data_IF_190167684328
#
_entry.id   IF_190167684328
#
_cell.length_a   1.000
_cell.length_b   1.000
_cell.length_c   1.000
_cell.angle_alpha   90.00
_cell.angle_beta   90.00
_cell.angle_gamma   90.00
#
_symmetry.space_group_name_H-M   'P 1'
#
loop_
_entity.id
_entity.type
_entity.pdbx_description
1 polymer ?
#
# COMPACT_ATOMS: atom_id res chain seq x y z
N UNK A 1 -20.96 -27.07 -4.18
CA UNK A 1 -21.78 -26.76 -4.92
C UNK A 1 -21.90 -24.86 -4.82
N UNK A 2 -21.10 -23.69 -4.63
CA UNK A 2 -21.25 -22.66 -4.63
C UNK A 2 -21.05 -21.76 -6.05
N UNK A 3 -21.64 -22.35 -7.14
CA UNK A 3 -21.75 -21.41 -7.88
C UNK A 3 -22.84 -20.41 -7.86
N UNK A 4 -22.19 -19.15 -7.89
CA UNK A 4 -22.59 -17.92 -8.44
C UNK A 4 -22.56 -16.49 -6.75
N UNK A 5 -21.11 -16.40 -6.44
CA UNK A 5 -20.67 -15.08 -5.48
C UNK A 5 -20.50 -14.79 -6.67
N UNK A 6 -20.97 -13.02 -6.32
CA UNK A 6 -19.94 -12.40 -7.65
C UNK A 6 -18.69 -12.22 -7.28
N UNK A 7 -17.66 -12.02 -8.49
CA UNK A 7 -16.45 -11.80 -8.27
C UNK A 7 -16.23 -10.63 -8.37
N UNK A 8 -15.66 -10.53 -7.23
CA UNK A 8 -15.13 -8.99 -6.96
C UNK A 8 -13.78 -8.70 -7.36
N UNK A 9 -13.46 -7.57 -8.17
CA UNK A 9 -12.61 -7.40 -8.33
C UNK A 9 -11.81 -5.77 -7.87
N UNK A 10 -12.42 -4.99 -7.20
CA UNK A 10 -12.14 -3.79 -6.78
C UNK A 10 -12.24 -2.71 -8.10
N UNK A 11 -13.43 -3.49 -8.26
CA UNK A 11 -14.22 -2.36 -9.45
C UNK A 11 -14.94 -1.45 -9.32
N UNK A 12 -14.45 0.19 -9.73
CA UNK A 12 -15.34 1.58 -9.13
C UNK A 12 -14.40 2.04 -8.11
N UNK A 13 -13.61 1.14 -7.93
CA UNK A 13 -12.68 1.84 -6.19
C UNK A 13 -11.87 1.91 -6.60
N UNK A 14 -11.02 3.90 -6.23
CA UNK A 14 -9.75 4.38 -6.52
C UNK A 14 -8.64 4.09 -5.09
N UNK A 15 -7.46 3.67 -5.93
CA UNK A 15 -6.21 3.53 -5.03
C UNK A 15 -5.37 4.34 -5.08
N UNK A 16 -5.21 5.47 -4.02
CA UNK A 16 -3.64 6.26 -4.32
C UNK A 16 -2.18 5.47 -4.15
N UNK A 17 -1.26 5.25 -4.66
CA UNK A 17 -0.16 4.64 -4.29
C UNK A 17 0.87 6.06 -3.70
N UNK A 18 1.79 5.51 -3.07
CA UNK A 18 2.61 6.49 -2.56
C UNK A 18 3.62 6.15 -2.50
N UNK A 19 4.62 6.49 -3.70
CA UNK A 19 5.81 5.69 -3.91
C UNK A 19 6.54 6.08 -5.20
N UNK A 20 7.80 5.17 -5.76
CA UNK A 20 8.77 5.65 -6.64
C UNK A 20 7.60 6.07 -8.57
N UNK A 21 6.81 6.13 -8.19
CA UNK A 21 6.32 5.79 -9.34
C UNK A 21 5.11 4.51 -10.27
N UNK A 22 4.57 4.87 -11.14
CA UNK A 22 4.38 3.46 -11.88
C UNK A 22 4.83 3.51 -13.44
N UNK A 23 5.02 2.63 -13.70
CA UNK A 23 5.35 2.48 -14.93
C UNK A 23 4.32 1.82 -15.97
N UNK A 24 3.80 2.47 -17.02
CA UNK A 24 2.50 2.10 -17.87
C UNK A 24 2.66 0.61 -18.36
N UNK A 25 2.75 -0.42 -17.45
CA UNK A 25 2.81 -1.96 -17.88
C UNK A 25 1.43 -2.37 -18.47
N UNK A 26 1.38 -3.25 -19.27
CA UNK A 26 -0.04 -3.52 -20.38
C UNK A 26 -0.85 -4.25 -18.79
N UNK A 27 -0.46 -5.12 -17.92
CA UNK A 27 -1.29 -5.20 -16.99
C UNK A 27 -2.30 -4.36 -16.48
N UNK A 28 -1.89 -2.67 -16.36
CA UNK A 28 -2.62 -1.76 -15.91
C UNK A 28 -3.66 -1.54 -16.73
N UNK A 29 -3.80 -1.47 -17.89
CA UNK A 29 -4.32 -1.28 -18.69
C UNK A 29 -4.31 0.46 -19.04
N UNK A 30 -6.12 1.75 -19.45
CA UNK A 30 -6.38 2.52 -19.03
C UNK A 30 -6.20 2.88 -17.75
N UNK A 31 -6.10 1.88 -16.40
CA UNK A 31 -6.54 2.27 -15.64
C UNK A 31 -6.22 2.68 -14.80
N UNK A 32 -4.83 3.47 -14.67
CA UNK A 32 -3.87 4.35 -14.25
C UNK A 32 -4.58 5.68 -14.84
N UNK A 33 -5.25 6.61 -13.95
CA UNK A 33 -6.48 7.34 -14.01
C UNK A 33 -5.99 8.32 -13.75
N UNK A 34 -4.51 8.98 -12.61
CA UNK A 34 -3.70 9.82 -12.74
C UNK A 34 -2.43 9.81 -12.36
N UNK A 35 -1.43 10.39 -12.24
CA UNK A 35 0.09 10.46 -12.44
C UNK A 35 0.19 11.91 -11.68
N UNK A 36 0.86 12.16 -10.65
CA UNK A 36 1.74 13.36 -10.35
C UNK A 36 3.16 12.76 -9.59
N UNK A 37 3.96 13.64 -10.10
CA UNK A 37 5.47 13.56 -10.04
C UNK A 37 6.16 14.93 -8.29
N UNK A 38 5.98 14.53 -7.60
CA UNK A 38 6.51 15.32 -6.72
C UNK A 38 7.84 15.86 -7.14
N UNK A 39 8.70 15.13 -7.49
CA UNK A 39 9.93 14.82 -7.34
C UNK A 39 10.76 16.01 -8.88
N UNK A 40 10.49 15.62 -9.87
CA UNK A 40 10.71 16.15 -11.27
C UNK A 40 9.43 16.97 -11.37
N UNK A 41 8.41 16.55 -11.29
CA UNK A 41 6.89 17.63 -11.80
C UNK A 41 7.05 17.15 -13.37
N UNK A 42 7.15 15.94 -13.19
CA UNK A 42 6.96 14.94 -15.22
C UNK A 42 5.03 14.70 -15.46
N UNK A 43 5.29 14.65 -16.44
CA UNK A 43 3.39 15.09 -16.74
C UNK A 43 3.59 13.38 -17.28
N UNK A 44 4.13 12.68 -17.71
CA UNK A 44 3.83 10.75 -18.23
C UNK A 44 4.30 10.16 -16.98
N UNK A 45 3.80 9.39 -17.08
CA UNK A 45 4.08 7.86 -16.32
C UNK A 45 4.95 7.28 -16.18
N UNK A 46 5.99 7.24 -15.47
CA UNK A 46 7.41 6.34 -15.37
C UNK A 46 7.20 6.22 -14.08
N UNK A 47 8.47 4.98 -13.27
CA UNK A 47 9.41 4.76 -12.36
C UNK A 47 10.51 4.38 -13.19
N UNK A 48 11.46 4.85 -12.60
CA UNK A 48 12.99 4.71 -12.26
C UNK A 48 13.80 4.06 -11.23
N UNK A 49 13.21 3.25 -10.51
CA UNK A 49 13.12 2.84 -9.71
C UNK A 49 12.44 1.39 -9.81
N UNK A 50 11.17 1.10 -10.12
CA UNK A 50 10.33 0.02 -10.18
C UNK A 50 9.85 -0.77 -9.07
N UNK A 51 9.86 0.06 -7.93
CA UNK A 51 9.27 0.01 -6.79
C UNK A 51 8.12 -0.38 -6.60
N UNK A 52 7.03 1.02 -6.86
CA UNK A 52 5.92 1.50 -6.74
C UNK A 52 4.98 1.01 -8.02
N UNK A 53 5.66 0.32 -9.34
CA UNK A 53 5.24 -0.64 -10.12
C UNK A 53 4.92 -2.03 -9.57
N UNK A 54 5.83 -2.34 -9.04
CA UNK A 54 6.01 -3.66 -8.35
C UNK A 54 4.35 -3.21 -7.41
N UNK A 55 4.47 -2.92 -6.33
CA UNK A 55 3.25 -2.00 -5.54
C UNK A 55 2.10 -2.64 -6.44
N UNK A 56 2.32 -1.74 -7.13
CA UNK A 56 0.85 -1.35 -7.95
C UNK A 56 0.30 -2.90 -8.78
N UNK A 57 1.34 -3.48 -9.50
CA UNK A 57 1.22 -4.77 -9.69
C UNK A 57 0.54 -6.05 -8.55
N UNK A 58 0.90 -5.89 -7.44
CA UNK A 58 0.42 -6.99 -6.31
C UNK A 58 -1.09 -6.53 -6.24
N UNK A 59 -1.41 -4.79 -6.10
CA UNK A 59 -2.22 -4.58 -5.59
C UNK A 59 -3.25 -4.65 -6.93
N UNK A 60 -2.89 -4.32 -8.34
CA UNK A 60 -3.92 -3.89 -9.19
C UNK A 60 -3.25 -4.55 -10.49
N UNK A 61 -2.46 -5.52 -10.40
CA UNK A 61 -2.03 -6.14 -11.91
C UNK A 61 -3.04 -7.27 -12.49
N UNK A 62 -3.39 -6.68 -13.28
CA UNK A 62 -4.74 -7.97 -14.55
C UNK A 62 -3.64 -9.16 -14.47
N UNK A 63 -2.48 -9.28 -14.52
CA UNK A 63 -1.92 -10.52 -15.12
C UNK A 63 -1.68 -10.61 -16.21
N UNK A 64 -2.09 -10.09 -17.34
CA UNK A 64 -2.52 -10.04 -18.66
C UNK A 64 -0.96 -10.42 -19.17
N UNK A 65 0.02 -9.61 -18.96
CA UNK A 65 1.49 -10.50 -19.31
C UNK A 65 1.85 -11.77 -19.23
N UNK A 66 0.96 -12.33 -17.88
CA UNK A 66 1.83 -13.75 -17.72
C UNK A 66 0.78 -14.80 -18.16
N UNK A 67 -0.68 -14.69 -19.05
CA UNK A 67 -1.70 -15.28 -19.03
C UNK A 67 -2.45 -15.32 -17.57
N UNK A 68 -2.54 -14.30 -16.51
CA UNK A 68 -3.18 -14.42 -15.47
C UNK A 68 -2.07 -15.32 -14.14
N UNK A 69 -1.14 -15.73 -14.77
CA UNK A 69 -0.40 -16.57 -13.18
C UNK A 69 -0.23 -15.21 -11.87
N UNK A 70 0.48 -13.85 -12.74
CA UNK A 70 1.05 -13.02 -11.51
C UNK A 70 -0.30 -12.17 -11.32
N UNK A 71 -1.29 -12.22 -10.69
CA UNK A 71 -2.60 -11.30 -10.88
C UNK A 71 -2.47 -10.60 -9.52
N UNK A 72 -2.50 -9.65 -9.87
CA UNK A 72 -2.80 -8.68 -7.97
C UNK A 72 -4.01 -8.94 -8.16
N UNK A 73 -4.42 -8.51 -6.56
CA UNK A 73 -5.36 -9.23 -5.31
C UNK A 73 -6.42 -8.14 -6.03
N UNK A 74 -6.93 -7.26 -6.52
CA UNK A 74 -7.60 -6.40 -6.83
C UNK A 74 -7.66 -5.70 -8.48
N UNK A 75 -7.41 -7.00 -9.24
CA UNK A 75 -7.12 -6.62 -10.72
C UNK A 75 -8.37 -5.21 -11.45
N UNK A 76 -9.58 -4.96 -10.98
CA UNK A 76 -10.29 -4.26 -11.29
C UNK A 76 -10.26 -2.72 -11.02
N UNK A 77 -9.56 -2.61 -10.15
CA UNK A 77 -9.48 -1.42 -9.39
C UNK A 77 -8.94 0.19 -10.43
N UNK A 78 -8.63 1.04 -10.07
CA UNK A 78 -7.93 1.83 -11.04
C UNK A 78 -7.03 2.56 -9.66
N UNK A 79 -5.94 3.00 -9.87
CA UNK A 79 -4.88 3.77 -10.09
C UNK A 79 -4.72 5.24 -9.81
N UNK A 80 -4.36 5.84 -8.91
CA UNK A 80 -3.74 7.23 -8.77
C UNK A 80 -2.30 7.30 -8.11
N UNK A 81 -1.29 7.25 -9.03
CA UNK A 81 0.23 6.97 -8.30
C UNK A 81 1.02 8.26 -8.52
N UNK A 82 0.89 8.98 -6.94
CA UNK A 82 1.91 9.82 -6.60
C UNK A 82 3.49 9.57 -6.71
N UNK A 83 4.45 9.88 -6.97
CA UNK A 83 5.76 9.78 -7.20
C UNK A 83 6.31 10.80 -6.00
N UNK A 84 6.68 10.46 -4.90
CA UNK A 84 7.21 11.16 -3.62
C UNK A 84 8.45 10.47 -3.64
N UNK A 85 9.15 9.18 -3.88
CA UNK A 85 10.50 9.21 -4.03
C UNK A 85 11.64 9.16 -5.44
N UNK A 86 12.48 9.08 -5.16
CA UNK A 86 13.29 9.00 -6.60
C UNK A 86 13.85 7.63 -6.96
N UNK A 87 14.27 7.71 -8.11
CA UNK A 87 15.24 6.46 -8.73
C UNK A 87 15.64 6.01 -7.62
N UNK A 88 16.36 6.18 -6.51
CA UNK A 88 17.08 5.57 -5.35
C UNK A 88 15.83 4.91 -4.55
N UNK A 89 14.41 4.92 -4.60
CA UNK A 89 14.02 5.20 -3.62
C UNK A 89 13.93 5.99 -2.15
N UNK A 90 14.26 7.29 -2.55
CA UNK A 90 14.55 8.37 -1.18
C UNK A 90 13.55 9.34 -1.45
N UNK A 91 13.04 9.64 -0.75
CA UNK A 91 12.38 10.97 -0.66
C UNK A 91 12.01 11.53 0.82
N UNK A 92 11.67 12.79 0.53
CA UNK A 92 11.42 14.04 1.76
C UNK A 92 10.22 14.09 2.17
N UNK A 93 9.70 14.83 3.49
CA UNK A 93 8.63 14.53 4.15
C UNK A 93 7.60 15.80 3.09
N UNK A 94 8.60 16.79 3.20
CA UNK A 94 7.39 17.84 2.36
C UNK A 94 6.91 17.49 1.03
N UNK A 95 7.64 16.68 0.26
CA UNK A 95 6.65 16.09 -1.16
C UNK A 95 5.70 15.16 -0.64
N UNK A 96 5.65 14.20 0.55
CA UNK A 96 4.52 13.21 0.87
C UNK A 96 3.66 13.71 1.40
N UNK A 97 3.88 15.37 2.28
CA UNK A 97 3.07 15.57 3.15
C UNK A 97 1.63 16.71 1.60
N UNK A 98 2.97 17.02 0.24
CA UNK A 98 1.77 17.69 -0.81
C UNK A 98 1.08 16.60 -0.93
N UNK A 99 1.81 15.09 -1.50
CA UNK A 99 0.61 13.98 -2.05
C UNK A 99 -0.42 13.98 -1.18
N UNK A 100 -0.01 14.30 0.19
CA UNK A 100 -1.30 14.20 0.94
C UNK A 100 -2.47 15.13 0.90
N UNK A 101 -2.29 16.57 0.84
CA UNK A 101 -2.70 17.24 0.14
C UNK A 101 -3.57 17.28 -1.32
N UNK A 102 -2.96 16.79 -2.28
CA UNK A 102 -3.27 16.54 -3.26
C UNK A 102 -4.58 15.58 -3.25
N UNK A 103 -4.24 14.56 -2.57
CA UNK A 103 -5.67 13.44 -2.00
C UNK A 103 -6.79 14.07 -2.15
N UNK A 104 -6.56 15.03 -0.72
CA UNK A 104 -7.40 15.65 0.06
C UNK A 104 -8.11 16.54 -1.38
N UNK A 105 -8.05 17.01 -1.92
CA UNK A 105 -8.73 17.60 -2.68
C UNK A 105 -9.10 16.86 -3.87
N UNK A 106 -8.76 15.76 -4.57
CA UNK A 106 -9.20 15.09 -5.48
C UNK A 106 -9.71 13.47 -5.29
N UNK A 107 -9.79 13.42 -3.83
CA UNK A 107 -10.07 12.17 -3.54
C UNK A 107 -11.94 11.50 -4.10
N UNK A 108 -12.34 12.65 -4.42
CA UNK A 108 -13.80 12.71 -4.90
C UNK A 108 -13.72 12.49 -6.55
N UNK A 109 -13.01 13.26 -6.99
CA UNK A 109 -12.95 13.00 -8.51
C UNK A 109 -12.06 11.51 -8.66
N UNK A 110 -11.65 11.40 -8.53
CA UNK A 110 -10.93 9.64 -8.52
C UNK A 110 -11.52 8.82 -7.78
N UNK A 111 -12.84 8.94 -6.80
CA UNK A 111 -12.83 7.67 -6.06
C UNK A 111 -12.08 7.42 -5.13
N UNK A 112 -11.15 7.92 -4.92
CA UNK A 112 -10.33 7.20 -3.90
C UNK A 112 -10.86 6.97 -2.22
N UNK A 113 -10.75 5.73 -2.09
CA UNK A 113 -11.01 5.16 -1.11
C UNK A 113 -10.09 4.61 -0.01
N UNK A 114 -9.07 4.37 -0.95
CA UNK A 114 -7.84 3.50 -0.48
C UNK A 114 -6.59 4.34 -0.32
N UNK A 115 -5.73 4.53 0.51
CA UNK A 115 -4.22 5.67 0.17
C UNK A 115 -3.31 4.26 0.65
N UNK A 116 -2.45 3.80 -0.45
CA UNK A 116 -1.57 2.84 0.08
C UNK A 116 -0.23 3.68 0.03
N UNK A 117 0.41 3.70 0.94
CA UNK A 117 1.73 3.76 1.73
C UNK A 117 2.79 2.65 1.69
N UNK A 118 3.75 2.00 1.11
CA UNK A 118 4.70 1.24 0.89
C UNK A 118 5.67 1.34 1.16
N UNK A 119 5.71 3.40 2.01
CA UNK A 119 7.16 3.56 1.92
C UNK A 119 7.26 4.49 3.68
N UNK A 120 8.20 4.72 4.65
CA UNK A 120 8.51 5.15 5.74
C UNK A 120 9.70 5.43 6.09
N UNK A 121 9.70 6.02 7.35
CA UNK A 121 10.75 6.47 7.85
C UNK A 121 12.30 5.75 7.96
N UNK A 122 13.36 5.97 7.79
CA UNK A 122 14.42 4.86 8.27
C UNK A 122 14.65 5.09 9.80
N UNK A 123 13.82 5.67 10.87
CA UNK A 123 13.95 6.13 12.20
C UNK A 123 13.14 5.98 12.87
N UNK A 124 12.92 5.48 14.17
CA UNK A 124 12.01 5.65 15.09
C UNK A 124 11.39 6.30 15.17
N UNK A 125 10.02 6.85 15.78
CA UNK A 125 9.77 8.11 16.06
C UNK A 125 8.51 8.65 16.56
N UNK A 126 8.61 9.61 17.82
CA UNK A 126 6.86 9.67 18.37
C UNK A 126 5.90 9.97 17.46
N UNK A 127 4.54 9.02 17.51
CA UNK A 127 3.88 9.27 16.52
C UNK A 127 3.48 11.02 16.69
N UNK A 128 2.88 11.38 17.97
CA UNK A 128 2.53 12.71 18.31
C UNK A 128 3.38 13.73 16.98
N UNK A 129 4.66 13.81 16.87
CA UNK A 129 5.64 14.76 16.70
C UNK A 129 6.05 14.59 15.55
N UNK A 130 5.31 13.38 14.64
CA UNK A 130 6.28 13.30 13.29
C UNK A 130 4.33 13.85 12.26
N UNK A 131 5.11 14.21 11.46
CA UNK A 131 4.44 15.16 10.55
C UNK A 131 3.66 14.92 9.41
N UNK A 132 4.65 12.85 9.22
CA UNK A 132 3.83 12.06 8.47
C UNK A 132 2.15 11.48 8.85
N UNK A 133 2.72 11.08 10.33
CA UNK A 133 1.67 11.12 11.18
C UNK A 133 0.93 11.52 11.40
N UNK A 134 0.50 12.51 11.18
CA UNK A 134 -0.38 13.99 11.58
C UNK A 134 -1.27 13.96 9.85
N UNK A 135 -0.53 13.95 9.13
CA UNK A 135 -0.82 13.89 7.46
C UNK A 135 -1.59 12.26 7.44
N UNK A 136 -1.43 10.93 8.01
CA UNK A 136 -1.82 9.91 7.34
C UNK A 136 -3.26 9.60 8.51
N UNK A 137 -3.08 10.35 9.48
CA UNK A 137 -4.69 10.63 10.25
C UNK A 137 -5.32 11.54 9.47
N UNK A 138 -5.04 12.98 9.24
CA UNK A 138 -6.04 13.64 8.48
C UNK A 138 -6.76 12.84 7.10
N UNK A 139 -5.94 12.16 7.12
CA UNK A 139 -6.21 11.84 5.76
C UNK A 139 -7.46 10.40 6.41
N UNK A 140 -7.52 9.70 7.15
CA UNK A 140 -8.14 8.94 7.69
C UNK A 140 -9.47 9.86 8.56
N UNK A 141 -9.07 10.91 9.05
CA UNK A 141 -10.63 11.58 9.20
C UNK A 141 -11.35 11.84 8.66
N UNK A 142 -10.72 12.58 7.25
CA UNK A 142 -11.85 12.69 6.26
C UNK A 142 -12.20 11.17 5.39
N UNK A 143 -12.02 10.21 5.97
CA UNK A 143 -12.54 8.50 5.89
C UNK A 143 -11.99 7.72 4.39
N UNK A 144 -10.73 8.69 4.34
CA UNK A 144 -10.18 7.21 2.96
C UNK A 144 -9.37 6.10 4.37
N UNK A 145 -9.82 4.61 4.00
CA UNK A 145 -8.99 3.58 4.16
C UNK A 145 -7.16 3.77 4.25
N UNK A 146 -6.66 4.27 4.82
CA UNK A 146 -5.03 4.38 4.62
C UNK A 146 -4.47 3.31 5.46
N UNK A 147 -3.67 2.74 4.40
CA UNK A 147 -3.03 1.16 4.70
C UNK A 147 -1.51 1.90 4.71
N UNK A 148 -0.47 1.46 5.79
CA UNK A 148 1.16 1.71 5.21
C UNK A 148 1.57 0.56 5.90
N UNK A 149 2.69 0.11 5.29
CA UNK A 149 3.84 -0.54 5.59
C UNK A 149 4.68 -0.50 7.14
N UNK A 150 4.85 -1.67 8.06
CA UNK A 150 5.33 -1.52 9.37
C UNK A 150 6.65 -1.18 9.54
N UNK A 151 7.61 -1.26 7.53
CA UNK A 151 8.42 -0.98 8.00
C UNK A 151 9.57 -2.20 7.67
N UNK A 152 11.09 -2.16 7.14
CA UNK A 152 11.89 -3.29 7.73
C UNK A 152 12.77 -3.01 8.56
N UNK A 153 12.40 -2.41 9.80
CA UNK A 153 13.76 -2.44 10.60
C UNK A 153 13.69 -3.23 11.66
N UNK A 154 12.50 -4.07 11.51
CA UNK A 154 12.38 -5.67 12.58
C UNK A 154 13.78 -6.44 12.61
N UNK A 155 13.73 -7.67 13.72
CA UNK A 155 12.47 -8.12 14.34
C UNK A 155 12.52 -7.41 15.84
N UNK A 156 12.97 -6.69 16.17
CA UNK A 156 13.09 -5.87 17.23
C UNK A 156 11.92 -5.26 17.75
N UNK A 157 11.43 -5.54 19.11
CA UNK A 157 10.26 -4.30 19.52
C UNK A 157 10.72 -3.00 19.47
N UNK A 158 9.45 -2.76 18.92
CA UNK A 158 9.35 -0.91 18.99
C UNK A 158 9.59 -0.79 17.44
N UNK A 159 10.43 -1.55 16.30
CA UNK A 159 10.92 -1.53 14.94
C UNK A 159 10.04 -1.02 14.45
N UNK A 160 8.87 -0.51 14.27
CA UNK A 160 7.63 0.23 13.55
C UNK A 160 7.73 1.91 13.41
N UNK A 161 7.93 1.81 12.18
CA UNK A 161 8.27 3.18 11.56
C UNK A 161 7.15 4.17 11.40
N UNK A 162 7.08 5.53 11.04
CA UNK A 162 6.28 6.28 10.57
C UNK A 162 6.02 6.03 8.97
N UNK A 163 4.73 6.23 8.57
CA UNK A 163 3.66 6.55 9.22
C UNK A 163 2.82 5.49 10.15
N UNK A 164 3.69 4.02 9.89
CA UNK A 164 3.08 2.89 10.28
C UNK A 164 2.73 2.79 11.90
N UNK A 165 3.04 3.86 12.71
CA UNK A 165 3.32 3.85 14.00
C UNK A 165 1.76 4.86 14.55
N UNK A 166 0.94 4.63 13.21
CA UNK A 166 -0.19 6.04 13.41
C UNK A 166 -1.15 4.85 14.44
N UNK A 167 -1.81 5.21 15.76
CA UNK A 167 -2.58 4.77 16.37
C UNK A 167 -3.73 3.81 15.28
N UNK A 168 -4.55 5.21 14.43
CA UNK A 168 -5.86 5.36 13.65
C UNK A 168 -5.53 4.34 12.56
N UNK A 169 -4.31 4.57 11.82
CA UNK A 169 -4.48 3.92 10.40
C UNK A 169 -4.23 2.45 10.14
N UNK A 170 -4.45 1.78 9.51
CA UNK A 170 -4.15 0.24 9.20
C UNK A 170 -2.70 0.03 9.12
N UNK A 171 -1.65 -0.48 9.56
CA UNK A 171 -0.40 -1.05 9.42
C UNK A 171 -0.21 -2.58 9.15
N UNK A 172 0.72 -3.04 7.96
CA UNK A 172 0.94 -4.24 7.56
C UNK A 172 2.11 -4.33 7.86
N UNK A 173 2.63 -5.49 8.52
CA UNK A 173 3.29 -6.37 8.79
C UNK A 173 3.72 -7.30 7.41
N UNK A 174 4.72 -8.22 7.74
CA UNK A 174 5.07 -9.44 6.42
C UNK A 174 5.27 -10.87 7.29
N UNK A 175 4.34 -11.63 7.31
CA UNK A 175 3.71 -12.77 7.91
C UNK A 175 4.81 -13.77 8.12
N UNK A 176 5.95 -13.62 6.62
CA UNK A 176 6.86 -14.54 6.19
C UNK A 176 8.20 -13.94 6.37
N UNK A 177 8.25 -13.31 7.44
CA UNK A 177 9.61 -12.04 7.73
C UNK A 177 9.48 -11.77 8.84
N UNK A 178 8.67 -11.76 9.85
CA UNK A 178 8.57 -11.96 11.60
C UNK A 178 9.33 -12.91 12.04
N UNK A 179 10.26 -13.51 11.99
CA UNK A 179 10.67 -14.83 12.90
C UNK A 179 12.15 -15.27 11.77
N UNK A 180 12.80 -15.57 12.55
CA UNK A 180 14.50 -16.62 11.74
C UNK A 180 15.03 -15.51 11.18
N UNK A 181 15.96 -16.32 10.74
CA UNK A 181 17.44 -15.45 10.05
C UNK A 181 17.17 -14.15 9.37
N UNK A 182 16.43 -14.12 8.31
CA UNK A 182 16.14 -13.09 7.54
C UNK A 182 14.42 -12.21 8.28
N UNK A 183 14.30 -12.36 9.46
CA UNK A 183 13.27 -11.23 9.95
C UNK A 183 13.89 -9.69 9.99
N UNK A 184 12.83 -8.92 9.36
CA UNK A 184 13.04 -7.91 8.81
C UNK A 184 11.66 -6.89 9.43
N UNK A 185 10.31 -7.60 9.38
CA UNK A 185 9.11 -6.73 9.74
C UNK A 185 9.01 -6.29 10.92
N UNK A 186 8.85 -4.91 10.72
CA UNK A 186 8.35 -3.76 12.01
C UNK A 186 7.92 -4.77 13.11
N UNK A 187 7.87 -4.71 14.48
CA UNK A 187 7.04 -5.27 15.38
C UNK A 187 7.23 -3.98 16.67
N UNK A 188 5.39 -4.08 17.02
CA UNK A 188 5.75 -3.04 18.41
C UNK A 188 6.05 -3.51 19.41
N UNK A 189 5.18 -2.79 20.71
CA UNK A 189 4.84 -1.76 20.68
C UNK A 189 5.31 -0.80 20.18
N UNK A 190 4.78 0.43 19.68
CA UNK A 190 5.14 1.81 19.41
C UNK A 190 5.72 2.47 20.68
N UNK A 191 6.11 3.18 20.85
CA UNK A 191 6.34 4.57 21.35
C UNK A 191 5.49 5.22 22.51
N UNK A 192 3.96 5.30 22.14
CA UNK A 192 2.86 5.04 22.85
C UNK A 192 2.46 3.80 23.42
N UNK A 193 2.98 3.07 23.22
CA UNK A 193 2.14 1.40 23.46
C UNK A 193 1.36 1.16 23.22
N UNK A 194 1.06 1.19 21.67
CA UNK A 194 0.03 0.90 20.82
C UNK A 194 0.77 -0.62 19.86
N UNK A 195 -0.34 -1.63 19.85
CA UNK A 195 0.12 -2.99 19.36
C UNK A 195 0.18 -2.39 17.73
N UNK A 196 1.59 -2.77 17.25
CA UNK A 196 1.35 -2.80 15.57
C UNK A 196 2.30 -4.19 15.27
N UNK A 197 1.88 -4.39 13.83
CA UNK A 197 1.14 -3.87 13.27
C UNK A 197 -0.33 -4.55 13.21
N UNK A 198 -1.44 -3.70 12.68
CA UNK A 198 -2.75 -4.08 13.10
C UNK A 198 -2.87 -6.01 12.58
N UNK A 199 -2.47 -6.05 11.27
CA UNK A 199 -2.24 -7.20 10.52
C UNK A 199 -0.79 -7.55 9.89
N UNK A 200 -0.78 -8.77 9.53
CA UNK A 200 0.27 -8.87 9.02
C UNK A 200 -0.21 -10.25 7.23
N UNK A 201 0.95 -9.90 6.08
CA UNK A 201 0.28 -10.56 5.40
C UNK A 201 1.77 -11.22 4.56
N UNK A 202 1.81 -11.81 3.67
CA UNK A 202 2.70 -12.24 2.83
C UNK A 202 3.40 -11.32 2.20
N UNK A 203 5.27 -11.02 2.33
CA UNK A 203 5.68 -10.13 1.66
C UNK A 203 6.86 -10.71 1.21
N UNK A 204 7.40 -12.12 1.53
CA UNK A 204 8.80 -12.85 0.43
C UNK A 204 8.68 -13.45 -0.28
N UNK A 205 9.54 -12.52 -1.29
CA UNK A 205 9.48 -13.55 -3.00
C UNK A 205 7.99 -13.36 -3.50
N UNK A 206 7.67 -12.02 -3.63
CA UNK A 206 6.45 -12.12 -4.10
C UNK A 206 6.64 -11.54 -5.80
N UNK A 207 6.25 -12.12 -6.54
CA UNK A 207 6.57 -11.85 -7.95
C UNK A 207 5.34 -10.79 -8.45
N UNK A 208 5.90 -9.50 -9.06
CA UNK A 208 4.54 -8.77 -9.61
C UNK A 208 5.52 -7.65 -10.44
N UNK A 209 4.45 -7.18 -11.28
CA UNK A 209 4.74 -5.89 -11.96
C UNK A 209 6.25 -5.53 -12.02
N UNK A 210 7.16 -5.39 -13.29
CA UNK A 210 8.50 -4.45 -12.75
C UNK A 210 8.47 -3.68 -14.59
N UNK A 211 9.00 -2.26 -14.55
CA UNK A 211 9.08 -1.53 -15.63
C UNK A 211 10.16 -2.16 -16.46
N UNK A 212 10.21 -2.06 -17.97
CA UNK A 212 11.00 -2.65 -18.60
C UNK A 212 10.29 -3.26 -19.73
N UNK A 213 10.81 -3.52 -21.30
CA UNK A 213 10.45 -4.63 -21.77
C UNK A 213 10.81 -5.88 -22.34
N UNK A 214 12.13 -6.12 -21.38
CA UNK A 214 12.76 -7.37 -20.93
C UNK A 214 11.98 -8.61 -19.98
N UNK A 215 11.99 -7.83 -18.80
CA UNK A 215 11.02 -8.44 -17.74
C UNK A 215 9.86 -8.07 -17.53
N UNK A 216 8.66 -8.59 -17.62
CA UNK A 216 7.75 -7.70 -17.29
C UNK A 216 7.29 -8.07 -15.70
N UNK A 217 7.93 -8.80 -15.24
CA UNK A 217 8.04 -9.35 -13.81
C UNK A 217 9.33 -9.35 -13.04
N UNK A 218 9.20 -8.79 -11.73
CA UNK A 218 10.20 -9.49 -11.09
C UNK A 218 9.67 -9.76 -9.69
N UNK A 219 10.91 -9.91 -8.47
CA UNK A 219 10.68 -10.69 -7.27
C UNK A 219 11.29 -9.15 -6.44
N UNK A 220 10.28 -9.40 -5.23
CA UNK A 220 10.84 -8.20 -4.48
C UNK A 220 10.12 -8.77 -2.93
N UNK A 221 10.89 -8.52 -1.81
CA UNK A 221 10.35 -8.80 -0.72
C UNK A 221 10.35 -7.59 0.43
N UNK A 222 9.27 -7.22 1.17
CA UNK A 222 9.43 -6.56 2.22
C UNK A 222 8.13 -5.94 2.48
N UNK A 223 8.19 -5.64 3.33
CA UNK A 223 6.36 -5.22 4.25
C UNK A 223 6.17 -4.40 3.46
N UNK A 224 6.75 -3.65 2.40
CA UNK A 224 5.98 -3.31 1.07
C UNK A 224 5.71 -3.59 0.60
N UNK A 225 5.68 -5.43 0.63
CA UNK A 225 4.78 -5.83 -0.87
C UNK A 225 3.59 -6.82 0.17
N UNK A 226 3.17 -7.20 0.86
CA UNK A 226 2.69 -7.02 1.96
C UNK A 226 1.57 -5.90 1.87
N UNK A 227 1.37 -5.11 2.01
CA UNK A 227 0.90 -3.84 2.23
C UNK A 227 -0.06 -3.63 1.34
N UNK A 228 0.29 -3.70 -0.41
CA UNK A 228 -0.76 -3.62 -1.29
C UNK A 228 -1.71 -5.11 -1.32
N UNK A 229 -1.43 -5.87 -1.42
CA UNK A 229 -2.16 -7.15 -0.91
C UNK A 229 -3.65 -6.81 0.35
N UNK A 230 -3.22 -5.94 1.19
CA UNK A 230 -4.50 -5.53 2.21
C UNK A 230 -4.91 -4.43 1.51
N UNK A 231 -4.19 -3.57 0.88
CA UNK A 231 -5.29 -2.37 0.37
C UNK A 231 -5.67 -2.81 -0.51
N UNK A 232 -5.70 -4.32 -1.62
CA UNK A 232 -6.75 -5.11 -2.79
C UNK A 232 -7.89 -5.81 -1.86
N UNK A 233 -7.62 -6.22 -1.06
CA UNK A 233 -8.76 -7.02 -0.12
C UNK A 233 -9.30 -6.27 0.30
N UNK A 234 -9.39 -4.85 0.80
CA UNK A 234 -9.74 -3.66 1.25
C UNK A 234 -10.92 -2.75 -0.26
N UNK A 235 -10.01 -3.25 -1.41
CA UNK A 235 -11.01 -2.97 -2.74
C UNK A 235 -11.46 -3.89 -3.18
N UNK A 236 -12.00 -5.12 -2.60
CA UNK A 236 -12.87 -6.22 -2.60
C UNK A 236 -13.72 -6.04 -1.95
N UNK A 237 -13.81 -5.44 -0.87
CA UNK A 237 -14.84 -5.40 0.69
C UNK A 237 -15.90 -3.79 0.01
N UNK A 238 -15.23 -3.08 -0.59
CA UNK A 238 -15.58 -1.98 -0.79
C UNK A 238 -16.02 -2.14 -2.17
N UNK A 239 -15.83 -2.75 -3.18
CA UNK A 239 -16.64 -3.45 -3.65
C UNK A 239 -18.05 -3.45 -3.64
N UNK A 240 -17.52 -4.35 -2.55
CA UNK A 240 -19.18 -5.15 -2.17
C UNK A 240 -20.11 -4.47 -1.42
N UNK A 241 -19.86 -3.92 -0.59
CA UNK A 241 -20.48 -2.61 0.13
C UNK A 241 -19.58 -1.17 0.51
N UNK A 242 -20.11 -0.53 -0.84
CA UNK A 242 -19.59 0.50 -0.82
C UNK A 242 -19.25 1.93 0.30
N UNK A 243 -20.39 1.71 1.07
CA UNK A 243 -21.21 2.35 2.06
C UNK A 243 -20.04 1.97 3.47
N UNK A 244 -18.99 1.07 3.35
CA UNK A 244 -18.16 0.93 4.68
C UNK A 244 -17.22 1.89 4.76
N UNK A 245 -17.56 2.41 6.06
CA UNK A 245 -16.57 3.29 6.68
C UNK A 245 -15.03 2.65 6.76
N UNK A 246 -14.30 3.52 7.21
CA UNK A 246 -12.67 2.99 7.04
C UNK A 246 -12.53 2.44 8.61
N UNK A 247 -12.97 2.64 9.51
CA UNK A 247 -13.22 1.93 10.74
C UNK A 247 -13.69 0.50 10.91
N UNK A 248 -14.72 0.50 10.04
CA UNK A 248 -15.98 -0.55 10.08
C UNK A 248 -14.97 -1.15 8.97
N UNK A 249 -14.04 -1.27 8.00
CA UNK A 249 -12.99 -1.86 7.05
C UNK A 249 -12.08 -2.42 7.79
N UNK A 250 -11.29 -1.96 9.07
CA UNK A 250 -10.67 -1.80 10.15
C UNK A 250 -10.96 -2.90 11.11
N UNK A 251 -12.16 -2.66 11.44
CA UNK A 251 -12.63 -3.85 12.32
C UNK A 251 -12.84 -5.51 11.69
N UNK A 252 -13.96 -5.32 10.08
CA UNK A 252 -13.63 -6.46 9.54
C UNK A 252 -12.54 -7.20 9.28
N UNK A 253 -11.52 -6.02 8.88
CA UNK A 253 -10.23 -6.95 8.95
C UNK A 253 -9.25 -7.76 9.59
N UNK A 254 -9.78 -7.19 10.91
CA UNK A 254 -9.20 -7.91 12.33
C UNK A 254 -10.29 -9.09 12.79
N UNK A 255 -11.14 -9.07 12.38
CA UNK A 255 -12.17 -10.08 12.61
C UNK A 255 -11.95 -11.62 11.67
N UNK A 256 -11.44 -11.11 10.77
CA UNK A 256 -11.46 -11.81 9.70
C UNK A 256 -10.12 -12.51 9.31
N UNK A 257 -9.22 -11.72 9.97
CA UNK A 257 -7.60 -12.47 10.56
C UNK A 257 -7.62 -14.07 11.47
N UNK A 258 -6.69 -14.73 10.99
CA UNK A 258 -6.75 -15.82 12.14
C UNK A 258 -5.28 -15.09 13.03
N UNK A 259 -5.56 -15.74 13.75
CA UNK A 259 -4.28 -15.39 15.53
C UNK A 259 -3.19 -16.60 14.91
N UNK A 260 -2.10 -15.87 14.75
CA UNK A 260 -0.82 -16.57 14.04
C UNK A 260 0.25 -17.15 15.34
N UNK A 261 -0.46 -16.91 16.84
CA UNK A 261 0.50 -17.51 18.28
C UNK A 261 2.07 -16.45 17.87
N UNK A 262 1.89 -15.57 17.30
CA UNK A 262 3.08 -14.50 17.47
C UNK A 262 3.40 -13.32 18.36
#
# INVERSE_FOLDING_TARGET
ICMNQPFYTGKGIGVAILDTGIYPHIDFDSRICAFVDFILNKKMTYDDNGHGTCVAGILAGSGAASMGKYKGAAPGCHLVALKVLDRFGNGNKEDVLKAFEWILRNWERYNIRIVNISVGTTYRTRSEQDVLVKGVEKLWDEGLVVVAAAGNQGPDPGSVTAPGCSKKIITVGSSDMLSGKRAVSGRGPTFECVCKPDLVAPGKNIMACSPGAGNLYSMKSGTSMSTPLVSGAIALALEKDPMLTNLEVKMMLRESTEDMGL
#
